data_IF_582865396043
#
_entry.id   IF_582865396043
#
_cell.length_a   1.000
_cell.length_b   1.000
_cell.length_c   1.000
_cell.angle_alpha   90.00
_cell.angle_beta   90.00
_cell.angle_gamma   90.00
#
_symmetry.space_group_name_H-M   'P 1'
#
loop_
_entity.id
_entity.type
_entity.pdbx_description
1 polymer ?
#
# COMPACT_ATOMS: atom_id res chain seq x y z
N UNK A 1 26.55 -1.82 8.75
CA UNK A 1 25.63 -2.65 8.58
C UNK A 1 24.74 -2.48 7.17
N UNK A 2 24.10 -1.39 7.05
CA UNK A 2 23.22 -1.66 5.72
C UNK A 2 23.98 -2.22 4.22
N UNK A 3 25.06 -1.26 3.84
CA UNK A 3 26.16 -1.56 2.78
C UNK A 3 26.76 -2.98 2.55
N UNK A 4 26.65 -3.77 4.20
CA UNK A 4 26.94 -5.34 4.23
C UNK A 4 25.82 -6.04 3.78
N UNK A 5 24.65 -5.30 4.21
CA UNK A 5 23.40 -6.43 3.80
C UNK A 5 22.47 -6.04 2.56
N UNK A 6 22.87 -5.43 2.30
CA UNK A 6 21.75 -4.44 0.95
C UNK A 6 23.38 -4.20 -0.26
N UNK A 7 24.32 -3.81 -0.03
CA UNK A 7 25.36 -3.21 -0.82
C UNK A 7 24.98 -1.99 -1.21
N UNK A 8 24.69 -1.03 -0.56
CA UNK A 8 24.13 0.21 -0.21
C UNK A 8 24.77 0.87 0.15
N UNK A 9 25.75 2.15 0.06
CA UNK A 9 25.81 3.18 0.89
C UNK A 9 24.97 4.13 1.05
N UNK A 10 24.70 4.41 2.27
CA UNK A 10 23.36 5.39 2.77
C UNK A 10 23.99 6.74 2.60
N UNK A 11 24.94 7.03 2.72
CA UNK A 11 25.73 8.63 2.12
C UNK A 11 25.06 9.04 1.01
N UNK A 12 25.43 7.92 -0.34
CA UNK A 12 24.66 8.62 -0.99
C UNK A 12 23.04 8.90 -1.29
N UNK A 13 22.17 8.85 -0.31
CA UNK A 13 20.63 9.32 0.35
C UNK A 13 20.31 10.30 0.75
N UNK A 14 21.08 10.96 1.26
CA UNK A 14 21.51 11.98 2.33
C UNK A 14 20.47 13.13 2.00
N UNK A 15 19.97 13.17 0.83
CA UNK A 15 18.78 14.15 0.11
C UNK A 15 17.41 13.50 0.29
N UNK A 16 17.20 12.40 0.65
CA UNK A 16 15.77 11.96 0.55
C UNK A 16 15.25 11.81 2.38
N UNK A 17 14.11 11.43 1.98
CA UNK A 17 13.37 10.90 3.15
C UNK A 17 14.10 9.43 4.12
N UNK A 18 13.38 10.03 5.80
CA UNK A 18 13.47 8.22 5.72
C UNK A 18 12.28 7.83 5.50
N UNK A 19 11.12 7.50 5.22
CA UNK A 19 10.37 7.36 4.46
C UNK A 19 10.99 6.21 3.38
N UNK A 20 11.02 7.52 2.02
CA UNK A 20 11.68 7.04 1.17
C UNK A 20 12.64 6.14 1.37
N UNK A 21 13.60 6.21 1.94
CA UNK A 21 14.97 4.68 2.51
C UNK A 21 14.28 3.87 3.15
N UNK A 22 12.93 3.56 3.77
CA UNK A 22 13.01 2.64 4.15
C UNK A 22 12.15 1.78 2.93
N UNK A 23 11.34 2.66 2.37
CA UNK A 23 10.71 1.72 1.52
C UNK A 23 11.25 0.93 0.07
N UNK A 24 12.83 2.01 -0.54
CA UNK A 24 13.75 1.46 -0.67
C UNK A 24 14.48 0.11 -0.16
N UNK A 25 14.38 0.39 1.25
CA UNK A 25 15.31 -1.12 2.03
C UNK A 25 14.11 -2.16 1.84
N UNK A 26 12.81 -2.32 2.08
CA UNK A 26 11.84 -3.23 1.48
C UNK A 26 11.94 -3.88 0.08
N UNK A 27 12.18 -2.53 -0.67
CA UNK A 27 12.01 -3.00 -2.11
C UNK A 27 12.92 -4.25 -2.82
N UNK A 28 14.14 -3.48 -1.93
CA UNK A 28 15.74 -4.42 -2.04
C UNK A 28 15.63 -5.61 -1.64
N UNK A 29 14.78 -6.35 -0.45
CA UNK A 29 14.56 -6.76 0.45
C UNK A 29 13.26 -7.80 -0.36
N UNK A 30 13.04 -7.51 -1.18
CA UNK A 30 11.88 -8.66 -2.00
C UNK A 30 12.65 -9.53 -2.91
N UNK A 31 12.23 -10.34 -3.67
CA UNK A 31 13.06 -11.30 -4.81
C UNK A 31 12.46 -10.09 -5.46
N UNK A 32 13.59 -9.62 -6.67
CA UNK A 32 13.36 -8.92 -7.92
C UNK A 32 12.75 -9.81 -8.97
N UNK A 33 11.52 -9.08 -9.43
CA UNK A 33 10.98 -9.73 -10.51
C UNK A 33 10.87 -8.88 -11.71
N UNK A 34 10.86 -9.50 -12.92
CA UNK A 34 11.29 -9.00 -13.98
C UNK A 34 9.81 -8.79 -14.99
N UNK A 35 8.86 -8.37 -14.15
CA UNK A 35 7.80 -8.23 -14.04
C UNK A 35 7.13 -6.43 -13.24
N UNK A 36 6.43 -5.46 -14.64
CA UNK A 36 6.19 -4.62 -13.44
C UNK A 36 5.26 -4.59 -12.23
N UNK A 37 5.37 -4.23 -11.26
CA UNK A 37 3.85 -3.85 -10.42
C UNK A 37 3.06 -4.04 -10.81
N UNK A 38 2.04 -4.45 -10.09
CA UNK A 38 0.73 -5.21 -10.63
C UNK A 38 -0.55 -3.69 -10.92
N UNK A 39 -0.39 -2.60 -9.81
CA UNK A 39 -1.18 -1.79 -10.23
C UNK A 39 -0.60 -1.35 -11.88
N UNK A 40 1.07 -1.61 -12.29
CA UNK A 40 1.25 -0.23 -13.37
C UNK A 40 0.66 -1.54 -14.43
N UNK A 41 1.07 -2.79 -14.67
CA UNK A 41 0.18 -3.61 -15.48
C UNK A 41 -0.79 -3.42 -15.52
N UNK A 42 -2.16 -3.66 -14.31
CA UNK A 42 -3.32 -3.40 -14.70
C UNK A 42 -3.81 -1.90 -15.51
N UNK A 43 -2.88 -0.72 -14.96
CA UNK A 43 -3.08 0.42 -15.74
C UNK A 43 -3.13 0.47 -17.52
N UNK A 44 -1.81 -0.24 -17.28
CA UNK A 44 -1.29 -0.71 -19.21
C UNK A 44 -2.23 -1.48 -19.31
N UNK A 45 -2.70 -2.23 -18.92
CA UNK A 45 -3.37 -3.15 -19.95
C UNK A 45 -5.08 -2.40 -20.02
N UNK A 46 -5.05 -1.90 -19.60
CA UNK A 46 -6.34 -1.28 -19.83
C UNK A 46 -6.68 0.15 -20.26
N UNK A 47 -5.26 0.67 -20.38
CA UNK A 47 -4.78 1.61 -21.65
C UNK A 47 -4.83 1.14 -22.95
N UNK A 48 -4.01 -0.33 -22.97
CA UNK A 48 -3.95 -1.06 -24.39
C UNK A 48 -5.55 -1.28 -25.06
N UNK A 49 -6.01 -1.57 -23.54
CA UNK A 49 -7.57 -2.37 -23.97
C UNK A 49 -8.45 -1.10 -24.20
N UNK A 50 -7.97 0.10 -24.74
CA UNK A 50 -9.10 1.07 -24.89
C UNK A 50 -10.05 1.20 -23.58
N UNK A 51 -9.79 1.07 -22.57
CA UNK A 51 -10.69 1.31 -21.26
C UNK A 51 -10.59 2.86 -21.05
N UNK A 52 -11.82 3.03 -20.06
CA UNK A 52 -11.81 4.38 -19.76
C UNK A 52 -11.12 4.49 -18.22
N UNK A 53 -10.02 5.36 -17.78
CA UNK A 53 -9.41 5.01 -17.05
C UNK A 53 -10.23 6.15 -15.94
N UNK A 54 -9.95 5.79 -14.71
CA UNK A 54 -10.90 7.08 -13.56
C UNK A 54 -9.66 6.50 -12.20
N UNK A 55 -9.15 7.53 -11.27
CA UNK A 55 -8.76 7.05 -10.09
C UNK A 55 -9.49 7.58 -9.38
N UNK A 56 -9.39 6.41 -7.86
CA UNK A 56 -10.32 6.28 -6.84
C UNK A 56 -9.60 7.26 -5.93
N UNK A 57 -8.38 7.45 -5.98
CA UNK A 57 -7.63 8.57 -5.54
C UNK A 57 -6.67 9.56 -6.69
N UNK A 58 -6.31 10.48 -6.46
CA UNK A 58 -5.57 11.27 -7.59
C UNK A 58 -4.19 11.42 -6.51
N UNK A 59 -3.26 11.33 -7.59
CA UNK A 59 -1.74 11.53 -7.14
C UNK A 59 -1.37 12.80 -6.13
N UNK A 60 -2.07 13.83 -6.75
CA UNK A 60 -2.06 15.02 -5.18
C UNK A 60 -2.35 14.94 -3.66
N UNK A 61 -3.59 13.75 -3.86
CA UNK A 61 -4.14 13.37 -2.52
C UNK A 61 -2.70 12.53 -1.73
N UNK A 62 -2.37 11.36 -2.49
CA UNK A 62 -1.39 10.13 -1.94
C UNK A 62 -0.74 11.33 -1.56
N UNK A 63 0.25 11.98 -2.43
CA UNK A 63 1.29 12.98 -2.06
C UNK A 63 1.27 13.62 -0.67
N UNK A 64 0.08 14.53 -0.57
CA UNK A 64 -0.40 14.92 0.85
C UNK A 64 -0.60 14.30 1.82
N UNK A 65 -0.82 13.01 2.14
CA UNK A 65 -1.03 11.94 2.59
C UNK A 65 0.41 11.49 3.02
N UNK A 66 1.33 11.44 2.57
CA UNK A 66 3.08 10.72 2.44
C UNK A 66 3.55 12.28 2.98
N UNK A 67 3.32 13.22 2.59
CA UNK A 67 4.01 14.53 3.12
C UNK A 67 3.97 15.03 5.04
N UNK A 68 2.50 14.70 5.34
CA UNK A 68 1.95 14.62 6.39
C UNK A 68 2.41 13.70 7.58
N UNK A 69 3.50 12.64 7.11
CA UNK A 69 4.20 11.73 7.79
C UNK A 69 4.55 12.03 9.03
N UNK A 70 4.92 12.12 9.97
CA UNK A 70 5.35 12.61 11.51
C UNK A 70 7.31 12.75 11.00
N UNK A 71 7.71 13.20 10.84
CA UNK A 71 9.20 13.20 10.92
C UNK A 71 9.46 12.79 11.90
N UNK A 72 9.48 12.93 13.41
CA UNK A 72 9.68 11.35 14.41
C UNK A 72 9.29 10.06 14.07
N UNK A 73 7.85 9.97 13.40
CA UNK A 73 8.02 8.82 12.78
C UNK A 73 8.51 8.11 11.60
N UNK A 74 8.76 8.81 11.12
CA UNK A 74 9.61 8.53 10.23
C UNK A 74 11.32 7.97 10.43
N UNK A 75 11.92 8.88 11.26
CA UNK A 75 13.12 8.08 11.79
C UNK A 75 13.12 7.16 12.42
N UNK A 76 11.94 7.18 13.22
CA UNK A 76 11.56 5.48 14.49
C UNK A 76 11.54 4.63 13.32
N UNK A 77 11.14 4.50 12.77
CA UNK A 77 10.17 3.82 11.61
C UNK A 77 11.80 3.28 11.08
N UNK A 78 12.34 3.67 10.45
CA UNK A 78 13.59 3.67 9.70
C UNK A 78 14.81 3.59 10.57
N UNK A 79 15.17 3.81 11.97
CA UNK A 79 15.95 3.74 12.89
C UNK A 79 15.50 1.50 12.87
N UNK A 80 14.10 1.68 13.58
CA UNK A 80 14.11 -0.27 13.49
C UNK A 80 14.08 -1.49 12.75
N UNK A 81 13.55 -0.17 11.32
CA UNK A 81 14.23 -0.98 10.30
C UNK A 81 15.59 -1.83 9.99
N UNK A 82 16.59 -0.63 10.23
CA UNK A 82 18.06 -0.78 10.03
C UNK A 82 18.91 -1.46 11.42
N UNK A 83 18.35 -1.43 12.73
CA UNK A 83 18.58 -2.29 13.52
C UNK A 83 18.19 -3.70 13.75
N UNK A 84 17.25 -3.89 12.71
CA UNK A 84 16.43 -5.51 12.93
C UNK A 84 16.15 -5.80 11.44
N UNK A 85 17.59 -5.56 10.60
CA UNK A 85 17.30 -6.06 9.14
C UNK A 85 16.87 -8.04 8.61
N UNK A 86 17.16 -8.58 10.02
CA UNK A 86 16.82 -10.06 9.30
C UNK A 86 15.10 -10.09 9.58
N UNK A 87 14.55 -9.74 11.13
CA UNK A 87 13.58 -9.58 11.13
C UNK A 87 12.48 -8.47 9.78
N UNK A 88 12.95 -7.82 9.85
CA UNK A 88 12.57 -6.97 8.52
C UNK A 88 12.17 -7.95 7.28
N UNK A 89 13.40 -8.10 6.83
CA UNK A 89 13.62 -8.86 4.94
C UNK A 89 12.28 -10.26 5.91
N UNK A 90 12.52 -11.13 7.04
CA UNK A 90 11.40 -11.97 7.09
C UNK A 90 10.01 -11.41 7.31
N UNK A 91 9.74 -10.58 7.81
CA UNK A 91 8.17 -10.30 7.67
C UNK A 91 7.71 -9.46 6.23
N UNK A 92 8.82 -9.08 5.14
CA UNK A 92 8.29 -8.57 3.97
C UNK A 92 7.99 -10.18 3.67
N UNK A 93 8.77 -11.26 3.62
CA UNK A 93 8.67 -11.93 3.34
C UNK A 93 7.28 -13.19 3.39
N UNK A 94 7.03 -12.88 4.61
CA UNK A 94 5.69 -13.40 4.75
C UNK A 94 4.68 -12.23 4.41
N UNK A 95 4.87 -11.73 4.26
CA UNK A 95 3.78 -10.22 3.79
C UNK A 95 3.33 -10.94 2.45
N UNK A 96 4.24 -11.30 1.83
CA UNK A 96 4.75 -11.47 0.22
C UNK A 96 4.24 -12.93 -0.18
N UNK A 97 4.00 -13.64 1.03
CA UNK A 97 3.34 -15.03 1.08
C UNK A 97 2.16 -15.21 0.81
N UNK A 98 1.73 -14.03 2.53
CA UNK A 98 0.52 -13.50 2.59
C UNK A 98 -0.50 -13.15 1.24
N UNK A 99 0.12 -11.99 0.51
CA UNK A 99 -0.40 -11.64 -0.31
C UNK A 99 -0.59 -12.64 -1.63
N UNK A 100 0.34 -13.51 -2.11
CA UNK A 100 0.40 -14.50 -3.24
C UNK A 100 -1.06 -15.46 -3.13
N UNK A 101 -1.00 -15.41 -1.79
CA UNK A 101 -2.57 -16.28 -0.87
C UNK A 101 -4.03 -15.87 -0.89
N UNK A 102 -3.86 -14.52 -1.37
CA UNK A 102 -5.15 -13.26 -1.06
C UNK A 102 -5.70 -13.25 0.39
N UNK A 103 -4.58 -13.71 1.21
CA UNK A 103 -4.98 -13.61 3.02
C UNK A 103 -5.24 -12.32 3.33
N UNK A 104 -6.49 -11.34 2.91
CA UNK A 104 -6.22 -10.25 3.03
C UNK A 104 -6.77 -9.60 4.58
N UNK A 105 -7.44 -10.59 5.20
CA UNK A 105 -7.04 -10.83 7.04
C UNK A 105 -5.77 -10.25 7.48
N UNK A 106 -4.73 -11.19 7.07
CA UNK A 106 -3.72 -11.39 7.94
C UNK A 106 -2.54 -9.95 7.37
N UNK A 107 -2.77 -9.90 5.90
CA UNK A 107 -2.09 -8.18 5.52
C UNK A 107 -2.87 -7.04 6.41
N UNK A 108 -4.38 -6.95 6.47
CA UNK A 108 -4.61 -5.97 7.22
C UNK A 108 -4.25 -6.04 8.37
N UNK A 109 -4.17 -6.96 9.14
CA UNK A 109 -3.82 -7.07 10.76
C UNK A 109 -2.16 -6.59 10.82
N UNK A 110 -1.52 -7.10 10.13
CA UNK A 110 0.31 -7.19 9.55
C UNK A 110 0.21 -6.11 9.45
N UNK A 111 -0.14 -5.01 8.82
CA UNK A 111 -0.44 -3.32 8.13
C UNK A 111 -0.87 -2.45 9.12
N UNK A 112 -1.89 -2.93 9.93
CA UNK A 112 -2.32 -2.07 11.17
C UNK A 112 -1.35 -2.32 12.25
N UNK A 113 -0.50 -3.30 12.33
CA UNK A 113 0.39 -3.19 13.70
C UNK A 113 1.66 -2.54 12.99
N UNK A 114 2.06 -2.58 11.86
CA UNK A 114 3.39 -1.80 11.28
C UNK A 114 3.18 -0.11 11.38
N UNK A 115 1.92 0.03 10.95
CA UNK A 115 1.30 1.83 10.74
C UNK A 115 1.09 2.59 12.40
N UNK A 116 1.09 1.87 13.22
CA UNK A 116 0.86 2.35 14.24
C UNK A 116 -0.14 3.23 14.65
N UNK A 117 0.30 4.68 15.35
CA UNK A 117 -0.04 6.05 15.02
C UNK A 117 -0.87 6.72 13.57
N UNK A 118 0.14 6.17 12.78
CA UNK A 118 -0.20 7.01 11.37
C UNK A 118 -1.49 5.79 10.54
N UNK A 119 -1.97 5.10 11.10
CA UNK A 119 -2.56 4.46 10.94
C UNK A 119 -4.42 4.63 10.18
N UNK A 120 -4.40 6.39 10.85
CA UNK A 120 -6.05 7.14 10.52
C UNK A 120 -5.53 7.08 9.26
N UNK A 121 -4.62 8.27 9.41
CA UNK A 121 -4.34 9.17 7.56
C UNK A 121 -3.81 8.01 7.02
N UNK A 122 -3.18 7.23 7.27
CA UNK A 122 -2.34 6.49 6.11
C UNK A 122 -3.87 5.43 5.57
N UNK A 123 -4.94 4.91 5.67
CA UNK A 123 -5.59 4.07 5.72
C UNK A 123 -7.21 4.47 5.97
N UNK A 124 -7.43 4.56 7.30
CA UNK A 124 -9.10 5.20 7.37
C UNK A 124 -9.61 6.08 6.64
N UNK A 125 -8.68 6.88 6.85
CA UNK A 125 -9.27 8.67 5.72
C UNK A 125 -9.16 8.40 4.17
N UNK A 126 -8.59 7.17 4.03
CA UNK A 126 -8.59 7.42 2.38
C UNK A 126 -9.26 5.89 2.45
N UNK A 127 -9.82 5.46 3.29
CA UNK A 127 -10.75 4.70 2.98
C UNK A 127 -12.10 5.15 2.64
N UNK A 128 -12.61 6.26 3.71
CA UNK A 128 -13.24 7.07 3.46
C UNK A 128 -13.89 7.62 1.94
N UNK A 129 -12.50 8.55 1.93
CA UNK A 129 -12.71 9.45 0.22
C UNK A 129 -12.83 7.70 -0.71
N UNK A 130 -11.85 6.63 -0.94
CA UNK A 130 -12.03 6.11 -2.07
C UNK A 130 -13.37 5.46 -1.92
N UNK A 131 -14.29 4.84 -1.05
CA UNK A 131 -15.26 4.34 -0.98
C UNK A 131 -16.28 5.60 -1.73
N UNK A 132 -15.88 6.95 -1.55
CA UNK A 132 -16.75 8.10 -2.14
C UNK A 132 -17.29 7.86 -3.45
N UNK A 133 -15.77 8.12 -3.48
CA UNK A 133 -15.34 8.06 -4.97
C UNK A 133 -15.75 6.95 -5.67
N UNK A 134 -15.28 5.44 -5.36
CA UNK A 134 -16.09 4.19 -5.99
C UNK A 134 -17.47 4.61 -6.14
N UNK A 135 -18.64 4.80 -5.26
CA UNK A 135 -20.06 4.88 -4.87
C UNK A 135 -20.39 6.02 -6.45
N UNK A 136 -19.66 7.02 -6.45
CA UNK A 136 -19.59 7.86 -7.92
C UNK A 136 -19.70 7.44 -9.00
N UNK A 137 -18.39 6.59 -9.41
CA UNK A 137 -18.07 6.34 -10.36
C UNK A 137 -19.29 5.27 -10.78
N UNK A 138 -20.09 4.04 -9.71
CA UNK A 138 -20.46 2.95 -9.87
C UNK A 138 -22.03 3.09 -10.45
N UNK A 139 -22.48 4.50 -9.64
CA UNK A 139 -23.55 4.67 -9.61
C UNK A 139 -24.07 5.33 -11.43
N UNK A 140 -23.16 5.31 -12.43
CA UNK A 140 -23.09 5.60 -13.31
C UNK A 140 -22.83 4.43 -14.41
N UNK A 141 -21.71 3.99 -14.15
CA UNK A 141 -21.15 2.62 -14.49
C UNK A 141 -21.04 1.52 -13.77
N UNK A 142 -20.80 -0.11 -14.31
CA UNK A 142 -19.80 -0.98 -13.60
C UNK A 142 -17.98 -0.63 -14.18
N UNK A 143 -17.28 -1.02 -13.18
CA UNK A 143 -16.20 -0.54 -12.75
C UNK A 143 -15.34 -1.50 -12.32
N UNK A 144 -14.40 -2.12 -12.99
CA UNK A 144 -13.09 -2.90 -12.31
C UNK A 144 -12.70 -1.96 -11.36
N UNK A 145 -11.98 -1.72 -10.35
CA UNK A 145 -11.59 -1.49 -9.25
C UNK A 145 -10.51 -2.04 -8.64
N UNK A 146 -9.09 -1.42 -8.79
CA UNK A 146 -7.72 -1.91 -8.11
C UNK A 146 -7.80 -0.93 -6.88
N UNK A 147 -7.48 -1.51 -6.04
CA UNK A 147 -7.12 -1.08 -4.33
C UNK A 147 -5.80 -2.33 -3.66
N UNK A 148 -5.27 -1.11 -3.00
CA UNK A 148 -4.25 -2.20 -2.11
C UNK A 148 -4.81 -2.55 -1.50
N UNK A 149 -4.17 -4.35 -0.87
CA UNK A 149 -5.31 -4.83 0.19
C UNK A 149 -5.35 -4.70 1.30
N UNK A 150 -4.64 -3.93 2.03
CA UNK A 150 -4.43 -3.42 3.13
C UNK A 150 -5.89 -2.67 3.72
N UNK A 151 -6.47 -1.96 2.36
CA UNK A 151 -7.41 -0.88 2.64
C UNK A 151 -9.39 -1.89 2.58
N UNK A 152 -8.63 -3.00 1.76
CA UNK A 152 -10.13 -3.43 1.55
C UNK A 152 -11.07 -3.74 3.13
N UNK A 153 -10.17 -4.79 3.89
CA UNK A 153 -11.36 -5.09 5.21
C UNK A 153 -11.00 -4.70 6.76
N UNK A 154 -12.26 -4.97 7.29
CA UNK A 154 -12.16 -4.51 8.39
C UNK A 154 -13.13 -3.01 8.80
N UNK A 155 -13.60 -3.13 9.99
CA UNK A 155 -14.69 -2.45 10.72
C UNK A 155 -14.61 -0.95 9.63
N UNK A 156 -13.62 0.05 8.86
CA UNK A 156 -12.98 1.06 8.39
C UNK A 156 -12.62 0.45 7.06
N UNK A 157 -12.83 -0.52 6.59
CA UNK A 157 -12.31 -1.52 5.16
C UNK A 157 -13.49 -0.54 4.13
N UNK A 158 -12.68 -0.64 2.77
CA UNK A 158 -13.50 -0.14 1.89
C UNK A 158 -14.77 -1.26 1.45
N UNK A 159 -14.55 -2.54 1.86
CA UNK A 159 -15.76 -3.32 1.53
C UNK A 159 -16.71 -3.12 2.85
N UNK A 160 -16.39 -3.15 4.20
CA UNK A 160 -17.33 -2.45 4.80
C UNK A 160 -18.11 -1.20 4.77
N UNK A 161 -17.54 -0.38 4.37
CA UNK A 161 -18.66 1.13 3.65
C UNK A 161 -18.83 0.72 3.03
N UNK A 162 -19.00 0.33 1.75
CA UNK A 162 -19.66 0.21 0.91
C UNK A 162 -20.72 -0.64 1.28
N UNK A 163 -20.57 -1.75 1.83
CA UNK A 163 -21.91 -2.65 2.11
C UNK A 163 -22.79 -1.84 3.02
N UNK A 164 -22.23 -0.96 3.86
CA UNK A 164 -23.44 0.22 4.24
C UNK A 164 -24.30 1.23 3.47
N UNK A 165 -23.37 1.11 1.82
CA UNK A 165 -24.64 1.97 1.24
C UNK A 165 -25.20 0.65 0.02
N UNK A 166 -25.37 -0.65 0.87
CA UNK A 166 -26.67 -1.42 0.24
C UNK A 166 -25.24 -2.25 -0.92
N UNK A 167 -24.44 -2.13 -1.12
CA UNK A 167 -23.31 -2.98 -2.14
C UNK A 167 -23.50 -4.92 -1.46
N UNK A 168 -23.45 -5.74 -2.43
CA UNK A 168 -23.11 -6.68 -2.12
C UNK A 168 -22.11 -7.50 -2.92
N UNK A 169 -21.42 -8.42 -1.78
CA UNK A 169 -19.72 -8.82 -2.36
C UNK A 169 -19.94 -10.34 -2.81
N UNK A 170 -19.27 -10.64 -3.65
CA UNK A 170 -18.74 -12.68 -4.14
C UNK A 170 -17.68 -12.29 -4.44
N UNK A 171 -16.96 -12.87 -3.95
CA UNK A 171 -15.47 -13.89 -3.73
C UNK A 171 -15.28 -14.35 -5.27
N UNK A 172 -14.61 -13.97 -6.33
CA UNK A 172 -14.34 -14.22 -7.56
C UNK A 172 -12.93 -15.31 -6.80
N UNK A 173 -12.96 -16.66 -7.49
CA UNK A 173 -12.02 -17.75 -7.34
C UNK A 173 -11.46 -17.92 -8.49
#
# INVERSE_FOLDING_TARGET
MILKAYKVDLLNYDDFTPFFMNNMLAELSLPKTKKDALDHYLWSFATESGKEMMGVESFEDQLRVLKNIPLDFQVKSFRSTIKNIKSFKSKLKKLNTLYAKGDIKQIFRMSKKSMGKIRKMMIYDRNEHMSARILEITANKPAFIALGAAHLVGKKGVLSLLKKEGFTFRMMR
#
